data_IF_799614077573
#
_entry.id   IF_799614077573
#
_cell.length_a   1.000
_cell.length_b   1.000
_cell.length_c   1.000
_cell.angle_alpha   90.00
_cell.angle_beta   90.00
_cell.angle_gamma   90.00
#
_symmetry.space_group_name_H-M   'P 1'
#
loop_
_entity.id
_entity.type
_entity.pdbx_description
1 polymer ?
#
# COMPACT_ATOMS: atom_id res chain seq x y z
N UNK A 1 -29.43 -0.18 -5.48
CA UNK A 1 -27.89 -0.52 -4.60
C UNK A 1 -27.47 0.77 -3.77
N UNK A 2 -26.69 0.62 -2.88
CA UNK A 2 -26.40 1.62 -1.91
C UNK A 2 -25.13 1.76 -2.39
N UNK A 3 -24.43 2.85 -3.15
CA UNK A 3 -22.61 2.48 -3.10
C UNK A 3 -21.95 3.20 -1.71
N UNK A 4 -21.34 2.76 -1.41
CA UNK A 4 -20.36 3.31 -0.23
C UNK A 4 -18.80 3.22 -0.58
N UNK A 5 -18.59 4.75 0.23
CA UNK A 5 -16.82 4.29 0.45
C UNK A 5 -16.05 4.46 0.93
N UNK A 6 -15.28 4.23 1.65
CA UNK A 6 -14.38 4.14 3.05
C UNK A 6 -12.85 4.71 2.09
N UNK A 7 -12.97 5.92 3.11
CA UNK A 7 -11.45 6.75 3.51
C UNK A 7 -10.27 6.79 3.88
N UNK A 8 -9.41 6.13 4.69
CA UNK A 8 -8.24 5.74 4.98
C UNK A 8 -7.50 6.68 4.96
N UNK A 9 -6.44 7.58 5.81
CA UNK A 9 -5.71 8.37 5.54
C UNK A 9 -4.63 7.68 6.68
N UNK A 10 -3.88 6.82 6.34
CA UNK A 10 -2.79 5.67 6.67
C UNK A 10 -1.50 5.72 6.14
N UNK A 11 -0.68 4.88 6.34
CA UNK A 11 0.70 4.23 6.16
C UNK A 11 -0.29 2.96 5.32
N UNK A 12 0.34 2.92 4.49
CA UNK A 12 -0.31 1.47 3.51
C UNK A 12 0.85 0.02 3.76
N UNK A 13 2.34 0.47 4.94
CA UNK A 13 2.81 -0.40 5.17
C UNK A 13 2.03 -0.88 6.32
N UNK A 14 1.02 -0.50 6.63
CA UNK A 14 0.12 -0.83 7.82
C UNK A 14 -1.50 -0.95 8.03
N UNK A 15 -1.91 -1.65 7.46
CA UNK A 15 -3.28 -1.31 6.80
C UNK A 15 -4.15 -2.35 8.31
N UNK A 16 -4.35 -1.43 9.40
CA UNK A 16 -4.74 -1.83 10.22
C UNK A 16 -6.48 -2.28 10.85
N UNK A 17 -7.16 -1.26 9.58
CA UNK A 17 -8.53 -0.39 9.26
C UNK A 17 -9.10 -2.00 8.47
N UNK A 18 -8.20 -2.58 8.11
CA UNK A 18 -9.42 -3.69 6.77
C UNK A 18 -8.58 -4.92 7.52
N UNK A 19 -9.82 -6.14 7.90
CA UNK A 19 -9.27 -7.25 8.24
C UNK A 19 -8.48 -8.30 7.27
N UNK A 20 -8.10 -9.69 7.25
CA UNK A 20 -7.25 -10.51 6.78
C UNK A 20 -8.11 -10.95 6.07
N UNK A 21 -8.13 -11.30 4.67
CA UNK A 21 -9.11 -11.88 3.67
C UNK A 21 -10.74 -10.83 3.38
N UNK A 22 -10.45 -9.69 3.50
CA UNK A 22 -11.57 -9.14 3.33
C UNK A 22 -11.83 -8.10 2.00
N UNK A 23 -10.76 -8.28 0.93
CA UNK A 23 -10.46 -7.36 -0.07
C UNK A 23 -10.92 -8.24 -0.87
N UNK A 24 -11.27 -8.19 -2.04
CA UNK A 24 -11.88 -9.12 -3.62
C UNK A 24 -10.85 -8.63 -4.84
N UNK A 25 -10.43 -7.09 -4.71
CA UNK A 25 -9.75 -7.21 -5.99
C UNK A 25 -8.84 -5.61 -5.31
N UNK A 26 -7.36 -5.72 -5.47
CA UNK A 26 -6.96 -4.54 -5.00
C UNK A 26 -5.95 -4.05 -6.71
N UNK A 27 -6.51 -2.70 -6.52
CA UNK A 27 -5.20 -1.88 -7.03
C UNK A 27 -4.45 -0.83 -6.50
N UNK A 28 -3.41 -0.97 -7.32
CA UNK A 28 -2.14 0.05 -6.38
C UNK A 28 -1.66 0.78 -7.98
N UNK A 29 -1.10 2.43 -7.25
CA UNK A 29 -0.27 2.91 -8.10
C UNK A 29 0.88 3.21 -7.14
N UNK A 30 1.91 2.37 -6.64
CA UNK A 30 2.79 2.45 -5.96
C UNK A 30 3.84 3.97 -6.56
N UNK A 31 4.82 4.79 -4.99
CA UNK A 31 5.63 5.21 -6.08
C UNK A 31 6.52 4.97 -6.70
N UNK A 32 7.36 5.33 -7.61
CA UNK A 32 8.47 4.91 -8.72
C UNK A 32 9.61 5.57 -7.85
N UNK A 33 10.44 4.17 -7.96
CA UNK A 33 12.04 4.66 -7.26
C UNK A 33 12.86 6.30 -7.73
N UNK A 34 12.72 6.99 -7.18
CA UNK A 34 13.82 8.02 -7.22
C UNK A 34 13.02 9.15 -7.95
N UNK A 35 11.38 8.89 -8.34
CA UNK A 35 11.06 9.80 -9.95
C UNK A 35 10.41 11.24 -9.19
N UNK A 36 9.89 11.02 -8.30
CA UNK A 36 9.27 12.14 -7.13
C UNK A 36 9.22 12.46 -5.97
N UNK A 37 9.81 13.40 -5.17
CA UNK A 37 9.62 14.51 -3.96
C UNK A 37 8.04 14.40 -3.63
N UNK A 38 7.73 13.80 -2.82
CA UNK A 38 6.47 14.73 -2.20
C UNK A 38 6.84 15.65 -1.31
N UNK A 39 7.91 15.78 -0.64
CA UNK A 39 8.07 16.84 0.23
C UNK A 39 7.84 16.50 1.70
N UNK A 40 7.59 14.88 2.22
CA UNK A 40 6.55 14.19 3.57
C UNK A 40 7.42 13.66 3.70
N UNK A 41 8.37 13.79 5.28
CA UNK A 41 8.97 12.31 6.33
C UNK A 41 8.32 11.13 5.80
N UNK A 42 9.18 10.46 5.44
CA UNK A 42 8.93 9.04 5.25
C UNK A 42 8.44 8.50 4.35
N UNK A 43 8.15 9.20 3.11
CA UNK A 43 7.59 8.96 1.98
C UNK A 43 8.81 7.41 1.27
N UNK A 44 8.16 6.77 0.33
CA UNK A 44 8.97 5.42 -0.21
C UNK A 44 9.32 6.19 -1.33
N UNK A 45 10.49 5.77 -2.15
CA UNK A 45 10.44 5.74 -3.29
C UNK A 45 11.85 7.35 -3.08
N UNK A 46 11.42 8.30 -3.18
CA UNK A 46 12.44 9.40 -3.07
C UNK A 46 13.54 9.37 -2.16
N UNK A 47 15.14 9.67 -2.72
CA UNK A 47 16.17 9.74 -1.53
C UNK A 47 16.25 8.27 -0.52
N UNK A 48 15.36 7.46 -0.86
CA UNK A 48 15.85 6.19 -0.62
C UNK A 48 16.94 5.48 -1.79
N UNK A 49 17.80 4.29 -0.42
CA UNK A 49 18.48 3.60 -1.58
C UNK A 49 17.67 2.41 -2.46
N UNK A 50 18.04 1.81 -3.15
CA UNK A 50 16.82 0.53 -4.11
C UNK A 50 16.46 -0.41 -2.61
N UNK A 51 17.27 -0.61 -2.03
CA UNK A 51 17.57 -1.98 -1.47
C UNK A 51 16.20 -1.12 -0.48
N UNK A 52 16.25 -0.20 0.70
CA UNK A 52 14.77 0.37 1.45
C UNK A 52 13.86 0.72 0.73
N UNK A 53 13.84 0.85 -0.74
CA UNK A 53 12.58 1.22 -1.15
C UNK A 53 11.90 0.29 -2.06
N UNK A 54 12.78 -0.99 -1.82
CA UNK A 54 12.69 -2.50 -2.15
C UNK A 54 11.27 -2.81 -0.84
N UNK A 55 12.17 -3.13 0.14
CA UNK A 55 11.52 -3.10 1.19
C UNK A 55 10.07 -2.82 1.91
N UNK A 56 10.22 -1.34 1.71
CA UNK A 56 9.39 -0.42 2.20
C UNK A 56 8.04 -0.94 0.82
N UNK A 57 8.32 -1.07 0.01
CA UNK A 57 6.92 -2.02 -0.84
C UNK A 57 6.50 -3.63 -0.70
N UNK A 58 7.71 -4.34 -0.07
CA UNK A 58 7.36 -5.39 0.45
C UNK A 58 6.59 -5.37 1.70
N UNK A 59 6.56 -4.21 2.46
CA UNK A 59 5.84 -4.19 3.40
C UNK A 59 4.40 -3.56 3.12
N UNK A 60 4.12 -2.90 2.23
CA UNK A 60 3.33 -2.80 1.54
C UNK A 60 2.02 -4.06 1.14
N UNK A 61 3.32 -4.94 0.35
CA UNK A 61 2.71 -5.79 -0.65
C UNK A 61 2.04 -6.83 0.33
N UNK A 62 3.06 -6.96 1.51
CA UNK A 62 2.23 -8.24 2.51
C UNK A 62 0.85 -7.72 3.14
N UNK A 63 1.65 -6.23 3.43
CA UNK A 63 -0.68 -5.73 3.78
C UNK A 63 -1.51 -6.13 3.16
N UNK A 64 -1.13 -5.79 1.77
CA UNK A 64 -1.89 -6.08 0.32
C UNK A 64 -2.51 -7.73 0.23
N UNK A 65 -1.68 -8.18 0.76
CA UNK A 65 -1.59 -10.05 0.59
C UNK A 65 -2.20 -10.33 1.73
N UNK A 66 -2.06 -9.98 2.88
CA UNK A 66 -2.59 -9.84 4.14
C UNK A 66 -4.14 -9.86 4.00
N UNK A 67 -4.68 -8.55 3.25
CA UNK A 67 -6.02 -8.66 2.98
C UNK A 67 -6.73 -8.87 2.10
N UNK A 68 -5.75 -9.44 1.27
CA UNK A 68 -6.73 -10.02 0.02
C UNK A 68 -7.40 -11.60 0.19
N UNK A 69 -8.71 -11.65 0.18
CA UNK A 69 -9.42 -12.69 -0.13
C UNK A 69 -8.13 -13.84 -1.01
N UNK A 70 -8.75 -15.47 -0.70
CA UNK A 70 -8.56 -16.46 -0.98
C UNK A 70 -8.82 -16.57 -2.70
N UNK A 71 -7.96 -16.60 -3.36
CA UNK A 71 -8.93 -16.40 -5.17
C UNK A 71 -8.63 -14.96 -5.28
N UNK A 72 -8.70 -14.20 -5.27
CA UNK A 72 -8.75 -12.56 -5.13
C UNK A 72 -7.43 -12.42 -6.42
N UNK A 73 -7.74 -10.98 -6.53
CA UNK A 73 -6.52 -10.39 -7.69
C UNK A 73 -6.21 -9.04 -7.16
#
# INVERSE_FOLDING_TARGET
MNVQAKIIIGDSRKMKEVKNEEIDLIITSPPYWYIKDYGIPGQIGYGQTLHEYLKDLYYVWKECYRVLRKGGR
#
